data_IF_885835375798
#
_entry.id   IF_885835375798
#
_cell.length_a   1.000
_cell.length_b   1.000
_cell.length_c   1.000
_cell.angle_alpha   90.00
_cell.angle_beta   90.00
_cell.angle_gamma   90.00
#
_symmetry.space_group_name_H-M   'P 1'
#
loop_
_entity.id
_entity.type
_entity.pdbx_description
1 polymer ?
#
# COMPACT_ATOMS: atom_id res chain seq x y z
N UNK A 1 9.03 -15.34 7.80
CA UNK A 1 8.15 -14.26 7.43
C UNK A 1 7.38 -14.44 6.61
N UNK A 2 6.16 -13.78 6.61
CA UNK A 2 5.00 -14.58 5.69
C UNK A 2 5.26 -13.61 4.61
N UNK A 3 5.41 -14.10 3.60
CA UNK A 3 5.22 -13.13 2.08
C UNK A 3 3.74 -12.32 2.11
N UNK A 4 3.94 -11.31 1.40
CA UNK A 4 2.97 -10.46 1.51
C UNK A 4 2.27 -10.71 0.11
N UNK A 5 0.90 -10.59 -0.08
CA UNK A 5 0.29 -10.96 -1.51
C UNK A 5 0.55 -9.80 -2.50
N UNK A 6 0.20 -9.82 -3.71
CA UNK A 6 0.96 -8.78 -5.01
C UNK A 6 0.20 -7.42 -4.20
N UNK A 7 -1.37 -7.54 -4.20
CA UNK A 7 -2.00 -6.12 -3.56
C UNK A 7 -1.70 -5.55 -2.60
N UNK A 8 -1.08 -6.28 -1.35
CA UNK A 8 -0.68 -5.55 -0.24
C UNK A 8 0.65 -4.84 -0.77
N UNK A 9 1.74 -5.82 -1.80
CA UNK A 9 2.78 -5.30 -1.78
C UNK A 9 2.45 -4.23 -2.66
N UNK A 10 1.46 -3.85 -3.74
CA UNK A 10 1.50 -2.76 -4.78
C UNK A 10 0.86 -1.37 -3.85
N UNK A 11 0.20 -2.32 -2.83
CA UNK A 11 -0.49 -1.24 -2.08
C UNK A 11 0.80 -0.20 -1.28
N UNK A 12 1.58 -1.20 -0.89
CA UNK A 12 2.35 -0.39 0.53
C UNK A 12 3.85 0.43 -0.71
N UNK A 13 4.07 -0.17 -1.65
CA UNK A 13 4.50 0.58 -2.87
C UNK A 13 3.82 2.20 -3.81
N UNK A 14 2.80 2.07 -4.22
CA UNK A 14 1.84 3.13 -3.76
C UNK A 14 2.04 4.23 -2.95
N UNK A 15 2.08 3.93 -1.77
CA UNK A 15 2.33 4.94 -0.68
C UNK A 15 3.84 5.27 -0.63
N UNK A 16 4.61 4.50 -1.21
CA UNK A 16 5.95 4.69 -0.86
C UNK A 16 6.36 5.95 -2.36
N UNK A 17 5.63 5.95 -3.01
CA UNK A 17 5.21 7.01 -4.21
C UNK A 17 4.40 8.12 -4.02
N UNK A 18 3.73 8.28 -3.03
CA UNK A 18 2.82 9.25 -3.29
C UNK A 18 3.63 10.63 -2.94
N UNK A 19 2.89 11.62 -3.84
CA UNK A 19 3.53 12.58 -3.94
C UNK A 19 3.55 13.90 -2.73
N UNK A 20 4.14 14.78 -2.62
CA UNK A 20 4.15 15.95 -1.41
C UNK A 20 2.55 16.13 -1.82
N UNK A 21 1.99 16.51 -0.43
CA UNK A 21 0.91 17.11 -0.39
C UNK A 21 -0.40 15.60 -0.50
N UNK A 22 -0.12 14.70 -1.09
CA UNK A 22 -1.19 13.96 -1.17
C UNK A 22 -1.33 12.89 0.05
N UNK A 23 -2.59 13.01 -0.05
CA UNK A 23 -3.41 12.77 1.34
C UNK A 23 -3.55 10.81 1.17
N UNK A 24 -4.01 9.91 2.63
CA UNK A 24 -3.55 8.50 2.25
C UNK A 24 -4.83 8.28 1.03
N UNK A 25 -6.61 8.92 1.59
CA UNK A 25 -6.70 8.84 0.91
C UNK A 25 -7.21 8.93 -0.72
N UNK A 26 -6.46 10.13 -0.98
CA UNK A 26 -5.58 10.63 -2.72
C UNK A 26 -5.18 8.85 -3.24
N UNK A 27 -4.55 8.29 -2.23
CA UNK A 27 -3.84 7.43 -2.62
C UNK A 27 -4.82 6.18 -2.45
N UNK A 28 -5.43 6.23 -1.89
CA UNK A 28 -6.54 4.57 -1.82
C UNK A 28 -7.61 5.10 -2.89
N UNK A 29 -8.02 6.07 -3.24
CA UNK A 29 -8.96 6.67 -4.57
C UNK A 29 -8.02 5.80 -5.95
N UNK A 30 -6.70 6.37 -5.78
CA UNK A 30 -5.62 5.96 -7.14
C UNK A 30 -5.63 4.34 -7.19
N UNK A 31 -5.44 3.69 -6.00
CA UNK A 31 -5.46 2.52 -5.87
C UNK A 31 -6.95 1.54 -6.32
N UNK A 32 -8.15 2.14 -5.85
CA UNK A 32 -9.47 1.48 -6.37
C UNK A 32 -9.32 1.77 -7.88
N UNK A 33 -9.01 2.90 -8.16
CA UNK A 33 -8.92 3.71 -9.76
C UNK A 33 -8.55 2.52 -10.79
N UNK A 34 -7.87 1.92 -10.22
CA UNK A 34 -6.71 0.69 -10.78
C UNK A 34 -7.51 -0.43 -11.26
N UNK A 35 -8.91 -0.76 -10.43
CA UNK A 35 -9.53 -1.78 -10.66
C UNK A 35 -8.60 -3.05 -9.70
N UNK A 36 -8.36 -2.80 -9.01
CA UNK A 36 -7.53 -4.43 -8.13
C UNK A 36 -8.58 -4.32 -6.98
N UNK A 37 -9.06 -3.52 -6.68
CA UNK A 37 -9.66 -4.00 -5.12
C UNK A 37 -11.54 -4.18 -5.99
N UNK A 38 -12.07 -5.51 -5.77
CA UNK A 38 -13.68 -5.73 -6.11
C UNK A 38 -14.52 -5.12 -5.57
N UNK A 39 -13.89 -4.59 -4.36
CA UNK A 39 -15.34 -4.12 -3.62
C UNK A 39 -14.76 -2.71 -3.61
N UNK A 40 -14.05 -1.70 -4.53
CA UNK A 40 -13.96 -0.54 -4.21
C UNK A 40 -13.32 -0.40 -2.90
N UNK A 41 -13.37 0.89 -2.60
CA UNK A 41 -12.83 1.67 -1.86
C UNK A 41 -12.90 1.07 -0.30
N UNK A 42 -14.10 0.18 0.27
CA UNK A 42 -14.39 -0.95 1.51
C UNK A 42 -13.42 -1.57 1.54
N UNK A 43 -12.93 -2.37 0.37
CA UNK A 43 -11.64 -3.17 0.57
C UNK A 43 -10.33 -2.65 1.06
N UNK A 44 -10.35 -1.04 0.10
CA UNK A 44 -8.64 -0.50 0.17
C UNK A 44 -8.48 -0.15 1.52
N UNK A 45 -9.99 0.26 2.10
CA UNK A 45 -9.78 0.77 4.02
C UNK A 45 -9.40 -0.85 4.54
N UNK A 46 -10.16 -1.63 4.25
CA UNK A 46 -9.69 -2.96 5.17
C UNK A 46 -8.28 -3.44 5.00
N UNK A 47 -8.05 -3.18 3.59
CA UNK A 47 -6.06 -4.13 3.29
C UNK A 47 -5.78 -2.59 4.44
N UNK A 48 -6.14 -1.63 4.26
CA UNK A 48 -4.88 -0.54 5.29
C UNK A 48 -4.98 -1.04 6.25
N UNK A 49 -6.30 -0.97 7.10
CA UNK A 49 -6.20 -1.84 8.79
C UNK A 49 -5.19 -2.76 8.85
N UNK A 50 -5.33 -4.21 8.01
CA UNK A 50 -4.69 -5.13 8.00
C UNK A 50 -3.18 -4.53 8.04
N UNK A 51 -2.51 -4.12 7.52
CA UNK A 51 -1.28 -3.13 6.92
C UNK A 51 -0.89 -2.38 8.42
N UNK A 52 -1.47 -1.67 8.84
CA UNK A 52 -1.50 -1.12 10.03
C UNK A 52 -1.57 -2.08 11.37
N UNK A 53 -2.31 -2.94 11.22
CA UNK A 53 -1.82 -4.19 11.99
C UNK A 53 -1.10 -4.65 12.22
N UNK A 54 -0.39 -5.09 11.15
CA UNK A 54 0.97 -5.45 10.87
C UNK A 54 1.92 -5.11 10.71
N UNK A 55 2.05 -3.43 11.26
CA UNK A 55 3.07 -2.57 11.40
C UNK A 55 3.47 -2.29 10.25
N UNK A 56 2.99 -2.19 9.14
CA UNK A 56 3.47 -2.19 7.58
C UNK A 56 3.31 -0.58 7.64
N UNK A 57 2.23 -0.18 8.08
CA UNK A 57 1.83 1.48 8.19
C UNK A 57 2.03 1.66 9.67
N UNK A 58 2.38 2.91 9.69
CA UNK A 58 2.09 3.43 11.33
C UNK A 58 1.68 4.92 10.54
N UNK A 59 0.03 4.94 11.44
CA UNK A 59 -0.38 6.37 10.69
C UNK A 59 -1.04 6.55 9.25
N UNK A 60 -0.14 7.44 8.77
CA UNK A 60 -0.18 7.62 7.46
C UNK A 60 0.82 7.08 6.57
N UNK A 61 1.68 6.73 7.25
CA UNK A 61 3.18 7.24 6.26
C UNK A 61 3.79 4.89 6.93
N UNK A 62 4.77 4.82 5.83
CA UNK A 62 5.09 3.41 6.03
C UNK A 62 6.17 3.44 7.36
N UNK A 63 6.38 2.01 7.65
CA UNK A 63 7.07 1.88 8.90
C UNK A 63 8.26 1.69 8.09
N UNK A 64 9.37 1.03 9.31
CA UNK A 64 10.72 0.56 8.37
C UNK A 64 10.44 -0.46 7.69
N UNK A 65 9.57 -1.25 8.12
CA UNK A 65 9.43 -2.63 7.36
C UNK A 65 8.54 -2.56 6.52
N UNK A 66 7.29 -1.43 6.64
CA UNK A 66 6.39 -1.39 5.44
C UNK A 66 7.89 -0.68 4.20
N UNK A 67 8.54 0.22 4.25
CA UNK A 67 9.94 0.76 3.83
C UNK A 67 10.56 -0.10 2.60
N UNK A 68 10.98 -1.00 3.33
CA UNK A 68 11.68 -2.73 3.20
C UNK A 68 10.94 -3.18 1.83
N UNK A 69 9.53 -3.78 2.38
CA UNK A 69 8.66 -4.22 1.44
C UNK A 69 8.16 -3.36 0.09
N UNK A 70 8.50 -1.88 0.65
CA UNK A 70 7.85 -1.60 -0.87
C UNK A 70 9.13 -1.16 -1.65
N UNK A 71 10.21 -1.03 -1.18
CA UNK A 71 11.46 -0.98 -2.25
C UNK A 71 11.80 -2.62 -2.82
N UNK A 72 11.44 -3.61 -2.44
CA UNK A 72 11.40 -4.75 -2.86
C UNK A 72 10.45 -4.90 -3.94
N UNK A 73 9.17 -4.48 -3.98
CA UNK A 73 8.10 -4.84 -4.63
C UNK A 73 8.77 -3.73 -5.78
N UNK A 74 8.87 -2.59 -5.84
CA UNK A 74 9.62 -1.95 -6.98
C UNK A 74 10.18 -2.30 -7.51
N UNK A 75 11.41 -3.47 -6.99
CA UNK A 75 12.57 -3.93 -7.87
C UNK A 75 11.91 -4.92 -8.96
N UNK A 76 10.78 -5.56 -7.73
CA UNK A 76 9.78 -6.81 -8.81
C UNK A 76 9.55 -5.92 -9.73
N UNK A 77 8.87 -5.02 -9.87
CA UNK A 77 7.83 -4.87 -10.76
C UNK A 77 9.01 -3.87 -11.52
N UNK A 78 9.76 -3.28 -11.72
CA UNK A 78 10.79 -2.71 -12.28
C UNK A 78 11.38 -3.14 -13.30
N UNK A 79 11.48 -3.08 -14.92
CA UNK A 79 12.28 -3.97 -15.47
C UNK A 79 12.90 -2.70 -16.32
#
# INVERSE_FOLDING_TARGET
>A
MEELDIIKRVFLLAISKREEGETMRDTLESLVNTGMFENGMKEAKETLEELRKSNYIVGDNLSMIGVMVANEAEKEFKR
#
